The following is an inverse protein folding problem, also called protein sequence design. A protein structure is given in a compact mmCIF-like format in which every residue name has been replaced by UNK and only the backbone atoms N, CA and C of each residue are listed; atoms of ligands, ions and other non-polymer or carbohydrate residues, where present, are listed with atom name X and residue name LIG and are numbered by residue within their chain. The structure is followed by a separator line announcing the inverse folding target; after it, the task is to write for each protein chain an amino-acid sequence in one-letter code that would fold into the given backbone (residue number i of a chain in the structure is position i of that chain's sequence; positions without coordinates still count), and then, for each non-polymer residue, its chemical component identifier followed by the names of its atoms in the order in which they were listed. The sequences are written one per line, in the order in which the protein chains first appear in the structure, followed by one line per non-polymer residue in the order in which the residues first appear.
data_IF_836694511684
#
_entry.id   IF_836694511684
#
_cell.length_a   1.000
_cell.length_b   1.000
_cell.length_c   1.000
_cell.angle_alpha   90.00
_cell.angle_beta   90.00
_cell.angle_gamma   90.00
#
_symmetry.space_group_name_H-M   'P 1'
#
loop_
_entity.id
_entity.type
_entity.pdbx_description
1 polymer ?
#
# COMPACT_ATOMS: atom_id res chain seq x y z
N UNK A 1 -0.49 51.99 -18.92
CA UNK A 1 0.73 51.00 -19.49
C UNK A 1 0.73 49.99 -18.53
N UNK A 2 1.28 49.92 -17.71
CA UNK A 2 1.68 48.97 -17.38
C UNK A 2 0.00 48.14 -16.55
N UNK A 3 -1.07 48.28 -16.44
CA UNK A 3 -2.15 47.50 -15.88
C UNK A 3 -2.10 46.89 -17.10
N UNK A 4 -2.47 47.42 -18.55
CA UNK A 4 -2.59 46.62 -19.62
C UNK A 4 -2.09 45.83 -20.40
N UNK A 5 -0.90 45.97 -19.74
CA UNK A 5 0.28 44.97 -20.27
C UNK A 5 0.30 43.47 -19.14
N UNK A 6 -0.38 43.77 -18.14
CA UNK A 6 -0.89 42.43 -17.27
C UNK A 6 -2.13 41.82 -17.27
N UNK A 7 -3.31 42.75 -18.32
CA UNK A 7 -4.02 41.83 -18.76
C UNK A 7 -4.15 40.96 -20.20
N UNK A 8 -3.13 41.24 -20.68
CA UNK A 8 -2.32 41.03 -21.90
C UNK A 8 -1.99 39.58 -21.80
N UNK A 9 -1.00 39.76 -20.74
CA UNK A 9 -0.12 38.78 -20.44
C UNK A 9 -0.85 37.34 -19.94
N UNK A 10 -2.04 38.07 -18.84
CA UNK A 10 -2.92 37.01 -18.31
C UNK A 10 -4.10 36.12 -19.46
N UNK A 11 -4.38 36.89 -20.63
CA UNK A 11 -5.30 36.68 -21.29
C UNK A 11 -4.83 35.67 -22.25
N UNK A 12 -2.90 36.03 -23.24
CA UNK A 12 -2.58 34.76 -23.28
C UNK A 12 -1.97 33.80 -22.69
N UNK A 13 -2.14 33.59 -21.02
CA UNK A 13 -1.75 32.09 -20.42
C UNK A 13 -3.20 31.14 -20.69
N UNK A 14 -4.42 31.77 -20.68
CA UNK A 14 -5.51 31.02 -20.83
C UNK A 14 -6.14 30.13 -22.30
N UNK A 15 -5.10 30.79 -23.57
CA UNK A 15 -4.92 30.13 -24.96
C UNK A 15 -3.92 29.15 -24.98
N UNK A 16 -3.14 28.96 -24.08
CA UNK A 16 -2.40 28.04 -24.23
C UNK A 16 -2.69 26.91 -23.39
N UNK A 17 -3.98 26.80 -22.85
CA UNK A 17 -4.40 25.58 -22.49
C UNK A 17 -5.37 24.96 -22.88
N UNK A 18 -5.76 25.25 -24.39
CA UNK A 18 -7.30 25.05 -24.97
C UNK A 18 -5.65 24.63 -25.95
N UNK A 19 -4.75 23.89 -26.58
CA UNK A 19 -4.14 23.96 -27.49
C UNK A 19 -3.90 21.85 -27.68
N UNK A 20 -4.30 21.60 -26.50
CA UNK A 20 -4.00 20.51 -25.83
C UNK A 20 -5.24 19.63 -26.43
N UNK A 21 -6.31 19.57 -26.66
CA UNK A 21 -8.10 18.93 -26.41
C UNK A 21 -7.82 18.64 -28.15
N UNK A 22 -7.60 17.04 -28.27
CA UNK A 22 -8.81 16.48 -29.13
C UNK A 22 -8.78 16.70 -30.39
N UNK A 23 -7.59 15.27 -31.10
CA UNK A 23 -8.29 15.02 -32.11
C UNK A 23 -9.14 13.63 -31.86
N UNK A 24 -10.25 13.24 -32.32
CA UNK A 24 -11.01 11.80 -32.20
C UNK A 24 -10.87 11.60 -33.82
N UNK A 25 -10.34 10.40 -33.44
CA UNK A 25 -9.72 9.45 -34.34
C UNK A 25 -10.98 8.30 -34.17
N UNK A 26 -12.19 8.18 -34.23
CA UNK A 26 -13.02 7.13 -34.57
C UNK A 26 -12.33 6.19 -35.71
N UNK A 27 -11.84 5.16 -35.31
CA UNK A 27 -11.13 4.01 -35.80
C UNK A 27 -11.31 3.13 -34.99
N UNK A 28 -12.62 2.18 -35.21
CA UNK A 28 -13.22 0.55 -34.92
C UNK A 28 -11.85 -0.77 -35.04
N UNK A 29 -11.03 -0.14 -34.21
CA UNK A 29 -10.28 -1.71 -34.64
C UNK A 29 -10.18 -2.83 -33.32
N UNK A 30 -11.14 -3.87 -33.45
CA UNK A 30 -10.80 -5.03 -32.93
C UNK A 30 -9.66 -5.28 -33.21
N UNK A 31 -8.45 -4.82 -31.91
CA UNK A 31 -7.54 -5.98 -31.70
C UNK A 31 -7.66 -6.45 -30.49
N UNK A 32 -7.59 -7.61 -30.89
CA UNK A 32 -7.50 -8.59 -29.50
C UNK A 32 -6.13 -9.20 -29.56
N UNK A 33 -5.34 -8.36 -28.70
CA UNK A 33 -4.08 -7.97 -28.46
C UNK A 33 -4.17 -7.67 -26.85
N UNK A 34 -3.72 -8.81 -26.13
CA UNK A 34 -3.30 -8.19 -24.80
C UNK A 34 -2.05 -7.59 -24.38
N UNK A 35 -2.71 -6.13 -24.97
CA UNK A 35 -1.37 -5.36 -24.13
C UNK A 35 -1.45 -4.51 -22.97
N UNK A 36 -2.16 -5.25 -22.12
CA UNK A 36 -1.48 -5.19 -20.58
C UNK A 36 -0.58 -4.04 -20.32
N UNK A 37 -0.76 -2.94 -20.10
CA UNK A 37 0.73 -2.46 -19.93
C UNK A 37 1.25 -3.21 -18.18
N UNK A 38 2.94 -2.94 -18.16
CA UNK A 38 3.36 -3.57 -16.90
C UNK A 38 2.13 -2.48 -15.43
N UNK A 39 1.78 -4.24 -14.86
CA UNK A 39 1.46 -3.80 -13.41
C UNK A 39 2.73 -3.67 -12.46
N UNK A 40 3.33 -2.74 -11.87
CA UNK A 40 4.12 -2.21 -10.68
C UNK A 40 2.58 -2.63 -9.31
N UNK A 41 3.27 -3.73 -8.59
CA UNK A 41 2.71 -3.87 -7.48
C UNK A 41 3.91 -4.15 -6.21
N UNK A 42 2.97 -2.55 -5.49
CA UNK A 42 3.74 -2.92 -4.36
C UNK A 42 3.26 -3.36 -2.78
N UNK A 43 4.00 -3.80 -1.95
CA UNK A 43 3.54 -5.20 -0.79
C UNK A 43 4.16 -4.34 -0.16
N UNK A 44 3.34 -3.69 0.44
CA UNK A 44 3.69 -3.34 1.88
C UNK A 44 4.50 -4.11 2.96
N UNK A 45 5.42 -4.30 4.21
CA UNK A 45 5.92 -5.41 4.55
C UNK A 45 5.82 -4.81 6.24
N UNK A 46 7.21 -4.13 6.83
CA UNK A 46 8.06 -3.73 7.83
C UNK A 46 8.62 -3.25 7.88
N UNK A 47 9.30 -3.04 8.83
CA UNK A 47 11.19 -2.58 8.93
C UNK A 47 12.15 -3.59 8.39
N UNK A 48 13.22 -2.62 8.45
CA UNK A 48 13.98 -3.58 7.13
C UNK A 48 14.77 -4.91 7.91
N UNK A 49 14.93 -4.80 9.17
CA UNK A 49 15.37 -6.11 9.49
C UNK A 49 14.31 -7.10 10.68
N UNK A 50 12.91 -6.54 10.12
CA UNK A 50 11.87 -7.56 10.64
C UNK A 50 11.87 -8.37 9.88
N UNK A 51 10.75 -9.88 10.15
CA UNK A 51 10.46 -10.89 9.61
C UNK A 51 9.68 -10.59 8.31
N UNK A 52 8.71 -9.75 8.22
CA UNK A 52 8.25 -8.96 7.20
C UNK A 52 8.62 -8.73 6.04
N UNK A 53 10.03 -8.05 6.14
CA UNK A 53 10.46 -7.14 5.09
C UNK A 53 10.86 -8.84 4.33
N UNK A 54 11.86 -9.26 5.40
CA UNK A 54 12.48 -10.92 4.60
C UNK A 54 11.63 -11.88 3.83
N UNK A 55 10.76 -11.88 4.57
CA UNK A 55 9.45 -12.66 3.68
C UNK A 55 9.08 -11.88 2.27
N UNK A 56 8.91 -10.34 2.22
CA UNK A 56 8.41 -10.23 1.29
C UNK A 56 10.07 -10.06 0.52
N UNK A 57 11.16 -9.89 0.46
CA UNK A 57 12.10 -10.34 -0.79
C UNK A 57 11.62 -11.53 -1.05
N UNK A 58 11.70 -12.92 -0.06
CA UNK A 58 11.80 -14.31 -0.85
C UNK A 58 10.33 -14.35 -1.54
N UNK A 59 8.89 -13.66 -1.24
CA UNK A 59 7.80 -13.37 -2.07
C UNK A 59 8.40 -12.85 -3.47
N UNK A 60 9.04 -11.79 -3.63
CA UNK A 60 9.43 -10.96 -4.63
C UNK A 60 10.40 -11.74 -5.40
N UNK A 61 11.32 -13.17 -4.62
CA UNK A 61 12.40 -13.60 -5.47
C UNK A 61 11.45 -14.92 -6.31
N UNK A 62 10.71 -15.38 -5.53
CA UNK A 62 9.80 -16.66 -5.66
C UNK A 62 8.85 -16.36 -7.01
N UNK A 63 8.10 -15.45 -6.89
CA UNK A 63 7.03 -14.48 -8.07
C UNK A 63 7.85 -14.06 -8.85
N UNK A 64 8.81 -13.27 -9.05
CA UNK A 64 9.36 -11.96 -10.01
C UNK A 64 9.53 -12.99 -11.15
N UNK A 65 10.04 -14.41 -11.47
CA UNK A 65 9.87 -14.91 -12.37
C UNK A 65 9.12 -15.32 -13.13
N UNK A 66 7.83 -15.20 -12.51
CA UNK A 66 6.58 -15.96 -13.06
C UNK A 66 5.38 -14.50 -13.04
N UNK A 67 5.87 -13.23 -12.73
CA UNK A 67 4.93 -12.23 -13.05
C UNK A 67 5.45 -11.90 -14.24
N UNK A 68 4.88 -12.44 -15.53
CA UNK A 68 5.40 -11.48 -16.91
C UNK A 68 5.06 -10.39 -17.25
N UNK A 69 3.75 -10.03 -16.90
CA UNK A 69 3.63 -8.44 -17.26
C UNK A 69 3.40 -7.36 -15.69
N UNK A 70 3.91 -8.23 -14.62
CA UNK A 70 4.09 -7.06 -12.88
C UNK A 70 5.28 -7.46 -12.71
N UNK A 71 5.41 -6.13 -11.64
CA UNK A 71 6.72 -5.96 -11.10
C UNK A 71 6.39 -6.30 -9.98
N UNK A 72 6.84 -7.03 -8.95
CA UNK A 72 6.72 -6.68 -7.22
C UNK A 72 7.67 -5.93 -6.08
N UNK A 73 6.93 -4.83 -5.85
CA UNK A 73 7.82 -3.72 -5.00
C UNK A 73 7.99 -4.19 -3.70
N UNK A 74 8.62 -4.64 -2.77
CA UNK A 74 8.75 -4.72 -1.15
C UNK A 74 9.72 -3.46 -0.33
N UNK A 75 8.15 -2.92 -0.09
CA UNK A 75 8.11 -1.64 0.99
C UNK A 75 8.28 -1.98 1.99
N UNK A 76 9.34 -1.24 3.03
CA UNK A 76 9.37 -0.90 4.38
C UNK A 76 8.47 -0.13 4.99
N UNK A 77 8.14 -0.44 5.95
CA UNK A 77 7.19 1.00 6.53
C UNK A 77 7.00 0.53 8.26
N UNK A 78 5.76 0.97 8.97
CA UNK A 78 5.43 0.76 9.98
C UNK A 78 5.31 -0.62 10.52
N UNK A 79 4.74 -1.78 10.03
CA UNK A 79 3.81 -3.05 9.73
C UNK A 79 2.31 -2.64 10.09
N UNK A 80 1.72 -3.41 10.30
CA UNK A 80 0.48 -3.97 9.88
C UNK A 80 -0.30 -2.90 10.29
N UNK A 81 -0.38 -1.54 11.13
CA UNK A 81 -1.35 -0.53 10.88
C UNK A 81 -1.26 0.00 9.55
N UNK A 82 -0.13 0.43 9.44
CA UNK A 82 0.48 1.13 8.31
C UNK A 82 0.07 0.66 7.16
N UNK A 83 0.13 -0.64 7.23
CA UNK A 83 0.20 -1.54 5.90
C UNK A 83 -1.34 -1.46 5.72
N UNK A 84 -2.56 -2.05 6.32
CA UNK A 84 -3.82 -1.41 6.07
C UNK A 84 -4.18 -0.33 5.61
N UNK A 85 -3.70 0.74 6.04
CA UNK A 85 -3.80 2.29 5.79
C UNK A 85 -3.02 2.67 4.35
N UNK A 86 -2.70 1.71 3.73
CA UNK A 86 -1.17 2.29 2.44
C UNK A 86 -2.29 1.29 1.94
N UNK A 87 -3.19 -0.21 2.09
CA UNK A 87 -4.03 -0.76 1.54
C UNK A 87 -5.27 0.33 1.25
N UNK A 88 -6.24 1.03 1.88
CA UNK A 88 -6.53 1.99 1.90
C UNK A 88 -6.70 3.40 0.94
N UNK A 89 -6.13 3.76 0.80
CA UNK A 89 -5.00 5.13 0.62
C UNK A 89 -4.65 4.19 -0.95
N UNK A 90 -5.01 3.25 -1.42
CA UNK A 90 -4.36 3.06 -2.48
C UNK A 90 -3.05 3.04 -3.04
N UNK A 91 -2.16 3.19 -2.06
CA UNK A 91 -0.07 3.25 -2.06
C UNK A 91 0.17 1.83 -2.17
N UNK A 92 -0.25 1.03 -1.49
CA UNK A 92 -0.22 -0.21 -1.68
C UNK A 92 -0.92 -1.64 -2.40
N UNK A 93 -0.65 -2.44 -2.90
CA UNK A 93 -1.80 -3.46 -3.57
C UNK A 93 -1.65 -4.97 -2.72
N UNK A 94 -0.86 -4.72 -2.00
CA UNK A 94 -0.24 -5.96 -1.63
C UNK A 94 0.13 -5.42 0.08
N UNK A 95 -0.20 -6.70 1.43
CA UNK A 95 0.49 -5.99 2.74
C UNK A 95 0.59 -7.56 3.15
N UNK A 96 1.87 -7.89 4.13
CA UNK A 96 2.01 -8.61 4.91
C UNK A 96 1.77 -7.58 6.15
N UNK A 97 0.34 -8.52 7.12
CA UNK A 97 -0.24 -7.93 8.40
C UNK A 97 -0.40 -8.88 9.38
N UNK A 98 -0.58 -8.92 10.81
CA UNK A 98 -0.98 -9.57 11.62
C UNK A 98 -2.65 -9.93 11.30
N UNK A 99 -3.22 -11.27 11.63
CA UNK A 99 -4.78 -11.17 11.45
C UNK A 99 -5.67 -10.42 12.41
N UNK A 100 -5.04 -10.44 13.53
CA UNK A 100 -6.08 -9.40 14.94
C UNK A 100 -5.80 -8.46 13.94
N UNK A 101 -4.62 -7.70 13.84
CA UNK A 101 -4.84 -6.02 13.38
C UNK A 101 -6.08 -5.70 11.69
N UNK A 102 -5.89 -6.90 11.05
CA UNK A 102 -6.96 -6.99 9.72
C UNK A 102 -8.27 -6.84 10.75
N UNK A 103 -8.27 -7.52 11.06
CA UNK A 103 -9.80 -7.93 12.37
C UNK A 103 -10.65 -6.70 12.94
N UNK A 104 -9.44 -6.27 13.36
CA UNK A 104 -9.86 -4.61 14.25
C UNK A 104 -9.69 -3.56 13.22
N UNK A 105 -9.07 -3.22 11.73
CA UNK A 105 -9.30 -2.23 10.62
C UNK A 105 -11.34 -2.73 10.43
N UNK A 106 -11.25 -4.36 10.24
CA UNK A 106 -12.71 -4.54 9.88
C UNK A 106 -13.92 -4.45 10.84
N UNK A 107 -13.44 -4.05 11.44
CA UNK A 107 -14.17 -4.05 12.91
C UNK A 107 -14.72 -2.54 13.36
N UNK A 108 -13.59 -1.47 12.98
CA UNK A 108 -13.57 -0.22 13.43
C UNK A 108 -13.06 -0.34 15.20
N UNK A 109 -12.12 -0.96 15.17
CA UNK A 109 -11.84 -1.35 16.78
C UNK A 109 -10.57 -0.54 17.31
N UNK A 110 -10.21 -0.64 18.50
CA UNK A 110 -8.66 -0.61 18.59
C UNK A 110 -7.95 0.43 17.93
N UNK A 111 -6.83 0.28 17.37
CA UNK A 111 -6.12 1.57 16.30
C UNK A 111 -6.89 1.94 15.30
N UNK A 112 -7.96 1.41 14.86
CA UNK A 112 -9.00 2.18 13.73
C UNK A 112 -10.64 2.82 14.33
N UNK A 113 -10.82 2.62 15.86
CA UNK A 113 -11.57 3.02 16.72
C UNK A 113 -12.68 4.17 15.66
N UNK A 114 -13.40 3.83 15.94
CA UNK A 114 -14.72 4.68 14.85
C UNK A 114 -14.69 4.43 13.26
N UNK A 115 -13.50 4.18 12.38
CA UNK A 115 -13.20 4.45 11.29
C UNK A 115 -12.54 2.78 10.96
N UNK A 116 -13.83 1.95 10.80
CA UNK A 116 -13.41 0.84 9.73
C UNK A 116 -13.23 0.79 8.47
N UNK A 117 -12.31 -0.27 8.28
CA UNK A 117 -11.06 -0.16 7.06
C UNK A 117 -11.85 -1.37 6.83
N UNK A 118 -12.40 -1.71 5.46
CA UNK A 118 -13.26 -2.65 4.89
C UNK A 118 -12.33 -3.38 3.32
N UNK A 119 -11.76 -2.68 2.83
CA UNK A 119 -11.53 -2.84 1.37
C UNK A 119 -10.24 -3.60 1.02
N UNK A 120 -9.38 -4.15 2.45
CA UNK A 120 -8.78 -4.72 2.46
C UNK A 120 -9.09 -6.53 2.62
N UNK A 121 -8.62 -7.11 1.95
CA UNK A 121 -8.83 -8.61 1.76
C UNK A 121 -8.15 -9.63 1.71
N UNK A 122 -8.62 -10.54 2.33
CA UNK A 122 -7.45 -12.01 2.94
C UNK A 122 -7.46 -13.08 2.06
N UNK A 123 -5.73 -12.88 1.76
CA UNK A 123 -5.37 -13.41 0.41
C UNK A 123 -4.94 -15.40 0.99
N UNK A 124 -4.14 -15.36 1.90
CA UNK A 124 -3.64 -16.50 2.44
C UNK A 124 -2.87 -16.23 3.77
N UNK A 125 -2.76 -17.13 4.45
CA UNK A 125 -2.02 -17.20 5.98
C UNK A 125 -0.59 -17.53 5.32
N UNK A 126 0.49 -16.82 5.71
CA UNK A 126 1.93 -16.88 5.80
C UNK A 126 2.73 -17.79 6.59
N UNK A 127 2.60 -17.38 7.52
CA UNK A 127 3.27 -18.13 9.18
C UNK A 127 2.71 -18.18 10.36
N UNK A 128 2.86 -18.43 11.36
CA UNK A 128 2.02 -18.23 12.21
C UNK A 128 3.60 -16.95 13.65
N UNK A 129 2.98 -16.32 13.93
CA UNK A 129 3.49 -15.31 15.07
C UNK A 129 3.45 -15.47 16.56
N UNK A 130 4.57 -16.51 17.31
CA UNK A 130 3.92 -16.98 18.68
C UNK A 130 4.43 -15.42 19.45
N UNK A 131 4.01 -14.86 20.43
CA UNK A 131 4.33 -14.15 21.26
C UNK A 131 4.54 -14.89 22.45
N UNK A 132 5.63 -14.38 22.47
CA UNK A 132 6.79 -14.70 23.82
C UNK A 132 6.98 -13.65 25.00
N UNK A 133 6.68 -13.76 25.87
CA UNK A 133 7.06 -13.05 27.05
C UNK A 133 8.53 -13.50 27.91
N UNK A 134 9.26 -12.44 27.98
CA UNK A 134 10.77 -12.29 28.24
C UNK A 134 10.98 -11.42 29.40
N UNK A 135 11.10 -12.24 30.79
CA UNK A 135 11.29 -11.38 31.94
C UNK A 135 12.43 -11.77 32.92
N UNK A 136 12.79 -10.53 33.93
CA UNK A 136 14.21 -10.60 34.89
C UNK A 136 13.55 -12.14 35.53
N UNK A 137 14.92 -12.51 36.20
CA UNK A 137 14.44 -13.61 36.63
C UNK A 137 13.94 -12.80 38.35
N UNK A 138 13.10 -13.90 38.45
CA UNK A 138 12.08 -13.67 39.92
C UNK A 138 10.45 -12.88 39.51
N UNK A 139 10.56 -13.18 38.04
CA UNK A 139 8.63 -13.13 37.56
C UNK A 139 8.77 -14.60 36.79
N UNK A 140 7.78 -14.86 37.56
CA UNK A 140 7.67 -16.68 36.64
C UNK A 140 6.20 -16.34 35.93
N UNK A 141 5.48 -15.57 37.02
CA UNK A 141 3.80 -15.20 36.00
C UNK A 141 3.68 -13.83 35.31
N UNK A 142 2.70 -13.74 34.89
CA UNK A 142 2.16 -12.76 34.02
C UNK A 142 1.86 -11.95 35.78
N UNK A 143 1.15 -12.20 36.51
CA UNK A 143 1.00 -12.13 37.91
C UNK A 143 1.81 -10.82 38.32
N UNK A 144 3.30 -11.62 38.28
CA UNK A 144 4.38 -11.09 38.73
C UNK A 144 4.86 -9.55 38.08
N UNK A 145 4.13 -9.30 37.35
CA UNK A 145 4.40 -8.16 36.31
C UNK A 145 3.30 -6.97 36.67
N UNK A 146 2.53 -7.19 38.19
CA UNK A 146 1.38 -6.28 38.46
C UNK A 146 2.73 -5.47 39.09
N UNK A 147 2.51 -4.10 39.26
CA UNK A 147 2.91 -2.83 39.58
C UNK A 147 4.76 -2.86 39.05
N UNK A 148 5.43 -3.50 38.00
CA UNK A 148 6.97 -3.82 37.91
C UNK A 148 7.15 -2.92 36.96
#
# INVERSE_FOLDING_TARGET
MKKFLALILSLAMVFALVACGGEKTDDNQNNDGDTSSPVSITLATGGTSGTYYAVGGVLKTVLGDKLTLSTLNVESTGASVANVNMITDGEAQMAILQSDVINYAHEGTNSFDGDPETDALWVAGIYNETVQILAKPGINTVADLKGK
#
